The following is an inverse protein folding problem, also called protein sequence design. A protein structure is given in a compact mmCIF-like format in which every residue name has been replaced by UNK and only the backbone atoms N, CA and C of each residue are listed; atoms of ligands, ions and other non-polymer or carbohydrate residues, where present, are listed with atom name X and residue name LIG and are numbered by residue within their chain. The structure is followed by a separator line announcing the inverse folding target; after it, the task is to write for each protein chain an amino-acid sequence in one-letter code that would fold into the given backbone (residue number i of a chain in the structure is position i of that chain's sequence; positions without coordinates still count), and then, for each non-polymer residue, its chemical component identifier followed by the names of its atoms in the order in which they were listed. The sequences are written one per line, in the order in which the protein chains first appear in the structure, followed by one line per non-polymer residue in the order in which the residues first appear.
data_IF_860403117330
#
_entry.id   IF_860403117330
#
_cell.length_a   1.000
_cell.length_b   1.000
_cell.length_c   1.000
_cell.angle_alpha   90.00
_cell.angle_beta   90.00
_cell.angle_gamma   90.00
#
_symmetry.space_group_name_H-M   'P 1'
#
loop_
_entity.id
_entity.type
_entity.pdbx_description
1 polymer ?
#
# COMPACT_ATOMS: atom_id res chain seq x y z
N UNK A 1 45.08 -20.08 0.92
CA UNK A 1 45.97 -18.98 1.09
C UNK A 1 44.93 -17.68 -0.46
N UNK A 2 44.65 -16.54 -0.60
CA UNK A 2 45.14 -15.85 0.50
C UNK A 2 43.67 -14.95 0.75
N UNK A 3 43.00 -14.07 1.55
CA UNK A 3 42.50 -13.14 2.08
C UNK A 3 42.80 -11.83 1.21
N UNK A 4 42.32 -11.13 0.69
CA UNK A 4 42.06 -9.75 0.55
C UNK A 4 40.80 -8.99 0.29
N UNK A 5 41.03 -7.61 1.05
CA UNK A 5 39.67 -7.02 1.21
C UNK A 5 39.68 -5.50 -0.04
N UNK A 6 38.04 -5.08 -0.32
CA UNK A 6 38.11 -4.32 -1.25
C UNK A 6 38.28 -2.76 -0.66
N UNK A 7 39.23 -1.57 -1.27
CA UNK A 7 39.39 -0.75 -0.87
C UNK A 7 38.23 0.08 -2.21
N UNK A 8 37.70 0.68 -1.04
CA UNK A 8 36.24 1.71 -2.30
C UNK A 8 37.75 2.97 -2.70
N UNK A 9 37.04 3.55 -3.87
CA UNK A 9 37.60 4.56 -4.45
C UNK A 9 36.62 5.29 -5.23
N UNK A 10 36.10 6.54 -4.94
CA UNK A 10 34.43 6.65 -5.78
C UNK A 10 35.23 7.30 -7.22
N UNK A 11 34.34 7.52 -7.98
CA UNK A 11 34.08 8.28 -9.32
C UNK A 11 33.85 9.66 -9.11
N UNK A 12 34.09 10.51 -10.02
CA UNK A 12 34.00 11.44 -10.10
C UNK A 12 33.94 12.00 -12.22
N UNK A 13 33.15 11.64 -12.81
CA UNK A 13 32.18 12.98 -13.03
C UNK A 13 32.56 14.02 -13.70
N UNK A 14 31.71 14.27 -14.75
CA UNK A 14 31.37 15.34 -15.52
C UNK A 14 31.00 15.09 -17.56
N UNK A 15 29.88 15.67 -17.88
CA UNK A 15 29.21 16.07 -18.99
C UNK A 15 29.22 17.16 -19.78
N UNK A 16 29.79 18.34 -19.73
CA UNK A 16 29.61 19.59 -20.19
C UNK A 16 31.15 19.77 -20.91
N UNK A 17 31.26 19.83 -22.65
CA UNK A 17 31.73 20.34 -23.32
C UNK A 17 31.58 20.82 -24.28
N UNK A 18 31.33 21.62 -25.13
CA UNK A 18 31.18 22.17 -26.01
C UNK A 18 30.84 23.53 -26.58
N UNK A 19 31.69 24.06 -26.89
CA UNK A 19 31.91 25.77 -27.83
C UNK A 19 33.08 26.25 -26.74
N UNK A 20 34.22 25.90 -27.31
CA UNK A 20 35.30 26.86 -27.44
C UNK A 20 36.61 26.34 -27.76
N UNK A 21 37.53 26.51 -29.06
CA UNK A 21 38.65 26.24 -29.26
C UNK A 21 39.73 26.00 -27.89
N UNK A 22 40.38 24.68 -28.13
CA UNK A 22 41.75 23.94 -27.79
C UNK A 22 42.59 24.95 -27.10
N UNK A 23 42.31 24.76 -25.59
CA UNK A 23 44.03 24.80 -24.88
C UNK A 23 43.51 23.82 -23.83
N UNK A 24 44.37 22.67 -23.75
CA UNK A 24 44.49 21.78 -22.56
C UNK A 24 44.69 21.98 -21.07
N UNK A 25 43.69 22.29 -20.59
CA UNK A 25 44.07 22.30 -19.43
C UNK A 25 42.42 21.91 -18.59
N UNK A 26 42.54 21.14 -17.23
CA UNK A 26 41.21 20.22 -16.57
C UNK A 26 40.57 21.30 -16.15
N UNK A 27 39.10 21.14 -16.55
CA UNK A 27 38.27 21.93 -16.10
C UNK A 27 37.84 21.71 -14.68
N UNK A 28 38.52 22.32 -13.79
CA UNK A 28 38.17 22.83 -12.62
C UNK A 28 36.45 23.04 -12.51
N UNK A 29 35.35 22.42 -11.47
CA UNK A 29 34.23 23.07 -11.25
C UNK A 29 34.60 24.27 -10.12
N UNK A 30 34.57 25.37 -10.95
CA UNK A 30 34.55 27.35 -10.65
C UNK A 30 33.77 26.88 -9.30
N UNK A 31 33.36 27.11 -7.89
CA UNK A 31 32.85 27.49 -7.16
C UNK A 31 32.84 29.07 -7.62
N UNK A 32 31.39 29.20 -7.20
CA UNK A 32 31.19 30.88 -7.74
C UNK A 32 31.77 31.32 -6.34
N UNK A 33 32.57 32.52 -6.65
CA UNK A 33 33.14 33.55 -5.63
C UNK A 33 32.14 33.94 -4.95
N UNK A 34 32.70 34.32 -3.37
CA UNK A 34 31.66 34.79 -2.43
C UNK A 34 30.56 36.26 -3.21
N UNK A 35 31.76 36.91 -3.64
CA UNK A 35 31.19 38.48 -4.39
C UNK A 35 29.67 37.13 -5.58
N UNK A 36 29.62 36.47 -6.13
CA UNK A 36 28.83 36.28 -7.16
C UNK A 36 28.02 35.39 -5.86
N UNK A 37 28.07 34.67 -5.38
CA UNK A 37 26.76 34.10 -4.30
C UNK A 37 26.13 35.41 -3.63
N UNK A 38 26.71 35.86 -2.86
CA UNK A 38 25.81 37.72 -2.62
C UNK A 38 25.49 38.20 -3.71
N UNK A 39 25.55 38.44 -4.71
CA UNK A 39 24.78 38.93 -5.67
C UNK A 39 23.27 38.29 -5.94
N UNK A 40 23.51 36.62 -5.87
CA UNK A 40 22.67 35.98 -6.30
C UNK A 40 21.39 36.02 -4.89
N UNK A 41 22.21 36.17 -3.94
CA UNK A 41 21.04 36.47 -2.73
C UNK A 41 20.66 37.31 -2.87
N UNK A 42 21.52 38.57 -3.13
CA UNK A 42 20.38 39.92 -3.56
C UNK A 42 19.61 40.04 -4.20
N UNK A 43 19.34 39.10 -5.20
CA UNK A 43 18.74 39.22 -6.78
C UNK A 43 17.66 37.96 -6.14
N UNK A 44 17.64 37.10 -5.63
CA UNK A 44 16.61 36.10 -4.99
C UNK A 44 15.28 36.47 -4.60
N UNK A 45 15.40 37.44 -3.59
CA UNK A 45 14.27 38.14 -2.79
C UNK A 45 13.49 38.80 -3.91
N UNK A 46 14.10 39.83 -4.84
CA UNK A 46 13.08 40.02 -6.20
C UNK A 46 12.59 39.20 -7.13
N UNK A 47 12.72 38.31 -7.04
CA UNK A 47 12.00 36.76 -7.97
C UNK A 47 11.18 36.17 -7.32
N UNK A 48 11.12 36.14 -6.21
CA UNK A 48 10.21 35.65 -5.41
C UNK A 48 9.10 36.66 -4.95
N UNK A 49 9.49 37.80 -5.02
CA UNK A 49 8.33 39.28 -4.74
C UNK A 49 7.57 39.21 -6.19
N UNK A 50 8.37 39.16 -7.52
CA UNK A 50 7.64 38.93 -8.53
C UNK A 50 6.38 37.50 -9.18
N UNK A 51 6.76 36.54 -8.32
CA UNK A 51 6.29 35.06 -8.68
C UNK A 51 4.53 35.51 -7.45
N UNK A 52 5.22 35.85 -6.79
CA UNK A 52 3.68 36.11 -5.65
C UNK A 52 2.82 37.37 -6.18
N UNK A 53 3.49 38.11 -7.07
CA UNK A 53 2.64 38.98 -7.45
C UNK A 53 1.79 38.71 -8.81
N UNK A 54 1.90 37.90 -9.43
CA UNK A 54 0.85 37.37 -10.76
C UNK A 54 0.05 36.36 -10.95
N UNK A 55 -0.20 35.58 -9.50
CA UNK A 55 -1.27 35.29 -9.27
C UNK A 55 -2.66 35.75 -9.04
N UNK A 56 -3.66 35.81 -9.88
CA UNK A 56 -4.96 36.21 -8.99
C UNK A 56 -5.72 35.31 -8.58
N UNK A 57 -5.28 35.23 -7.22
CA UNK A 57 -6.04 34.40 -6.41
C UNK A 57 -7.63 34.58 -6.24
N UNK A 58 -8.38 33.71 -7.29
CA UNK A 58 -9.89 34.57 -6.59
C UNK A 58 -10.07 33.07 -5.41
N UNK A 59 -10.35 34.27 -4.29
CA UNK A 59 -10.67 33.96 -2.84
C UNK A 59 -11.81 33.18 -2.71
N UNK A 60 -13.17 32.98 -4.00
CA UNK A 60 -14.34 32.45 -3.85
C UNK A 60 -14.53 31.04 -4.29
N UNK A 61 -13.22 30.73 -4.89
CA UNK A 61 -13.28 29.24 -5.45
C UNK A 61 -13.14 28.16 -4.30
N UNK A 62 -12.62 27.94 -3.04
CA UNK A 62 -12.93 27.02 -2.19
C UNK A 62 -13.92 27.06 -1.02
N UNK A 63 -14.99 26.87 -1.33
CA UNK A 63 -15.50 26.83 0.26
C UNK A 63 -17.40 26.19 -1.40
N UNK A 64 -16.82 25.02 -1.67
CA UNK A 64 -18.19 23.50 -1.37
C UNK A 64 -17.34 22.62 -1.86
N UNK A 65 -16.66 21.47 -1.11
CA UNK A 65 -16.53 20.42 -1.12
C UNK A 65 -17.97 19.66 -0.61
N UNK A 66 -18.54 19.13 -2.24
CA UNK A 66 -19.75 18.44 -2.27
C UNK A 66 -19.79 17.23 -1.62
N UNK A 67 -20.63 17.81 -0.54
CA UNK A 67 -21.41 16.52 0.92
C UNK A 67 -21.98 15.06 -0.02
N UNK A 68 -22.55 15.73 -1.35
CA UNK A 68 -22.47 14.65 -2.31
C UNK A 68 -21.39 13.33 -2.78
N UNK A 69 -20.53 13.92 -2.64
CA UNK A 69 -19.44 13.09 -3.10
C UNK A 69 -19.17 12.02 -1.73
N UNK A 70 -19.36 12.41 -0.54
CA UNK A 70 -19.20 12.13 0.99
C UNK A 70 -20.69 10.78 1.30
N UNK A 71 -21.55 11.49 0.48
CA UNK A 71 -22.52 10.65 0.82
C UNK A 71 -22.07 8.68 0.17
N UNK A 72 -21.19 9.24 -0.98
CA UNK A 72 -20.55 7.86 -1.37
C UNK A 72 -19.36 7.51 -0.61
N UNK A 73 -20.06 7.28 0.54
CA UNK A 73 -19.27 6.50 1.65
C UNK A 73 -18.85 4.80 1.01
N UNK A 74 -16.72 5.46 0.63
CA UNK A 74 -16.42 4.45 0.17
C UNK A 74 -16.80 3.28 0.89
N UNK A 75 -17.18 1.71 0.95
CA UNK A 75 -17.13 1.19 1.63
C UNK A 75 -16.09 0.98 2.16
N UNK A 76 -15.15 0.96 2.99
CA UNK A 76 -13.95 1.10 3.75
C UNK A 76 -13.58 -0.92 3.65
N UNK A 77 -14.35 -1.45 4.04
CA UNK A 77 -14.53 -3.07 3.93
C UNK A 77 -14.53 -3.48 2.67
N UNK A 78 -15.07 -2.87 1.76
CA UNK A 78 -15.20 -3.63 0.48
C UNK A 78 -13.68 -3.39 -0.43
N UNK A 79 -13.01 -2.29 0.96
CA UNK A 79 -11.66 -1.63 0.02
C UNK A 79 -10.53 -2.87 0.44
N UNK A 80 -10.35 -3.63 -0.88
CA UNK A 80 -9.31 -4.76 -1.16
C UNK A 80 -8.45 -4.63 -0.05
N UNK A 81 -8.27 -5.43 0.96
CA UNK A 81 -7.17 -6.08 1.89
C UNK A 81 -6.67 -4.25 3.13
N UNK A 82 -7.59 -4.65 3.74
CA UNK A 82 -6.88 -3.33 5.10
C UNK A 82 -5.67 -4.91 6.00
N UNK A 83 -5.04 -4.12 6.22
CA UNK A 83 -4.15 -4.78 7.16
C UNK A 83 -3.61 -6.52 6.54
N UNK A 84 -3.94 -7.56 7.94
CA UNK A 84 -3.03 -8.57 7.77
C UNK A 84 -3.57 -9.52 6.88
N UNK A 85 -5.08 -9.38 6.96
CA UNK A 85 -6.04 -10.61 6.04
C UNK A 85 -5.28 -10.95 4.75
N UNK A 86 -5.51 -11.86 3.90
CA UNK A 86 -5.32 -12.33 3.40
C UNK A 86 -6.67 -12.09 2.06
N UNK A 87 -6.51 -11.23 0.68
CA UNK A 87 -7.16 -11.09 0.11
C UNK A 87 -8.68 -11.76 -0.26
N UNK A 88 -10.09 -11.62 0.12
CA UNK A 88 -11.08 -12.50 -0.24
C UNK A 88 -12.02 -10.96 -0.87
N UNK A 89 -13.35 -11.62 -0.97
CA UNK A 89 -14.19 -10.90 -1.28
C UNK A 89 -15.17 -10.71 0.31
N UNK A 90 -16.43 -10.05 0.72
CA UNK A 90 -17.00 -10.37 1.41
C UNK A 90 -18.12 -10.88 1.12
N UNK A 91 -18.43 -12.45 1.52
CA UNK A 91 -19.97 -12.98 0.74
C UNK A 91 -20.47 -13.12 2.05
N UNK A 92 -21.85 -13.18 1.89
CA UNK A 92 -23.10 -12.89 2.68
C UNK A 92 -24.14 -14.27 1.93
N UNK A 93 -23.99 -15.50 2.37
CA UNK A 93 -25.32 -16.79 2.18
C UNK A 93 -26.35 -15.78 2.03
N UNK A 94 -27.18 -16.19 1.08
CA UNK A 94 -28.91 -15.88 0.52
C UNK A 94 -29.60 -17.17 1.58
N UNK A 95 -30.89 -16.82 2.42
CA UNK A 95 -31.38 -17.14 3.45
C UNK A 95 -32.13 -17.96 2.51
N UNK A 96 -31.91 -18.50 1.01
CA UNK A 96 -32.50 -20.25 0.43
C UNK A 96 -31.27 -20.21 -0.23
N UNK A 97 -30.07 -20.07 0.15
CA UNK A 97 -28.60 -20.59 -1.22
C UNK A 97 -28.77 -22.22 -0.88
N UNK A 98 -28.83 -22.79 0.24
CA UNK A 98 -29.07 -24.59 0.36
C UNK A 98 -29.76 -25.24 -1.14
N UNK A 99 -30.91 -24.77 -0.95
CA UNK A 99 -31.82 -25.14 -2.09
C UNK A 99 -31.57 -25.03 -3.33
N UNK A 100 -31.04 -23.61 -3.41
CA UNK A 100 -30.08 -22.97 -5.17
C UNK A 100 -29.67 -24.28 -5.28
N UNK A 101 -28.37 -24.46 -4.35
CA UNK A 101 -27.47 -25.13 -4.56
C UNK A 101 -27.84 -27.31 -4.91
N UNK A 102 -28.41 -27.36 -4.06
CA UNK A 102 -29.68 -28.73 -4.60
C UNK A 102 -30.07 -28.44 -6.43
N UNK A 103 -30.92 -27.51 -6.31
CA UNK A 103 -31.32 -27.25 -7.54
C UNK A 103 -30.04 -27.71 -8.66
N UNK A 104 -29.30 -26.76 -8.55
CA UNK A 104 -28.17 -26.31 -9.82
C UNK A 104 -27.50 -28.12 -9.70
N UNK A 105 -27.46 -28.27 -8.54
CA UNK A 105 -26.71 -29.81 -8.15
C UNK A 105 -27.36 -31.09 -9.21
N UNK A 106 -28.75 -30.74 -9.18
CA UNK A 106 -29.78 -31.79 -9.85
C UNK A 106 -29.64 -31.90 -11.35
N UNK A 107 -29.36 -30.64 -12.02
CA UNK A 107 -29.35 -30.01 -13.39
C UNK A 107 -28.09 -30.88 -13.75
N UNK A 108 -27.00 -30.24 -13.25
CA UNK A 108 -26.04 -30.83 -13.50
C UNK A 108 -25.57 -32.32 -13.44
N UNK A 109 -25.74 -32.95 -12.59
CA UNK A 109 -25.97 -34.34 -12.63
C UNK A 109 -27.32 -34.89 -13.79
N UNK A 110 -27.93 -34.36 -13.84
CA UNK A 110 -29.17 -35.06 -15.08
C UNK A 110 -28.39 -34.61 -16.06
N UNK A 111 -27.83 -33.58 -16.51
CA UNK A 111 -27.26 -33.16 -17.93
C UNK A 111 -25.99 -34.34 -17.98
N UNK A 112 -25.25 -34.81 -16.74
CA UNK A 112 -24.13 -35.60 -17.10
C UNK A 112 -24.84 -37.45 -17.23
N UNK A 113 -26.16 -37.65 -17.17
CA UNK A 113 -26.64 -38.94 -17.14
C UNK A 113 -26.71 -39.40 -15.57
N UNK A 114 -26.07 -39.32 -14.65
CA UNK A 114 -26.06 -39.83 -13.39
C UNK A 114 -27.28 -39.84 -12.62
N UNK A 115 -27.65 -40.91 -12.20
CA UNK A 115 -28.45 -41.18 -11.24
C UNK A 115 -27.95 -41.28 -9.82
N UNK A 116 -28.42 -40.62 -9.17
CA UNK A 116 -28.17 -40.74 -7.85
C UNK A 116 -28.85 -40.90 -6.80
N UNK A 117 -29.71 -41.55 -5.95
CA UNK A 117 -30.68 -42.05 -5.01
C UNK A 117 -30.71 -40.39 -3.74
N UNK A 118 -29.32 -40.04 -3.13
CA UNK A 118 -29.27 -39.23 -2.42
C UNK A 118 -28.51 -38.09 -2.73
N UNK A 119 -28.46 -36.72 -3.33
CA UNK A 119 -28.04 -35.89 -4.15
C UNK A 119 -27.08 -35.06 -3.30
N UNK A 120 -27.52 -34.52 -1.84
CA UNK A 120 -26.41 -34.55 -0.99
C UNK A 120 -25.00 -34.80 -0.81
N UNK A 121 -25.26 -36.63 -0.69
CA UNK A 121 -24.31 -37.30 -0.13
C UNK A 121 -23.29 -37.59 -1.39
N UNK A 122 -23.88 -37.06 -2.80
CA UNK A 122 -23.02 -37.75 -4.27
C UNK A 122 -21.04 -36.90 -4.13
N UNK A 123 -20.70 -38.24 -4.42
CA UNK A 123 -19.31 -37.98 -4.14
C UNK A 123 -18.74 -37.46 -5.83
N UNK A 124 -18.22 -36.43 -6.08
CA UNK A 124 -17.12 -36.31 -7.10
C UNK A 124 -16.54 -37.67 -7.74
N UNK A 125 -16.22 -38.29 -9.08
CA UNK A 125 -15.41 -39.24 -9.57
C UNK A 125 -13.88 -38.31 -9.53
N UNK A 126 -13.42 -39.43 -8.56
CA UNK A 126 -11.78 -39.34 -8.70
C UNK A 126 -11.16 -39.04 -10.17
N UNK A 127 -10.59 -38.09 -10.76
CA UNK A 127 -10.15 -38.42 -12.55
C UNK A 127 -11.17 -37.37 -13.37
N UNK A 128 -12.75 -37.45 -13.08
CA UNK A 128 -13.26 -36.27 -13.96
C UNK A 128 -13.95 -35.86 -12.97
N UNK A 129 -13.19 -34.36 -13.07
CA UNK A 129 -14.25 -33.13 -12.39
C UNK A 129 -14.86 -32.10 -13.29
N UNK A 130 -15.64 -32.65 -14.28
CA UNK A 130 -16.53 -32.56 -15.08
C UNK A 130 -17.53 -31.72 -14.40
N UNK A 131 -18.36 -32.46 -13.48
CA UNK A 131 -19.79 -32.12 -13.01
C UNK A 131 -19.30 -31.23 -11.99
N UNK A 132 -18.23 -31.66 -11.55
CA UNK A 132 -18.10 -30.29 -10.15
C UNK A 132 -17.26 -29.23 -10.82
N UNK A 133 -17.02 -28.97 -11.94
CA UNK A 133 -16.05 -27.76 -12.40
C UNK A 133 -17.50 -27.05 -13.16
N UNK A 134 -18.61 -27.71 -13.66
CA UNK A 134 -19.98 -27.32 -14.17
C UNK A 134 -20.50 -26.66 -12.88
N UNK A 135 -20.61 -27.72 -11.78
CA UNK A 135 -21.79 -26.30 -11.00
C UNK A 135 -21.25 -25.77 -10.09
N UNK A 136 -19.98 -25.84 -10.10
CA UNK A 136 -18.61 -24.45 -9.36
C UNK A 136 -19.05 -23.23 -9.84
N UNK A 137 -18.82 -23.70 -11.23
CA UNK A 137 -18.96 -22.73 -12.19
C UNK A 137 -20.03 -22.07 -12.40
N UNK A 138 -21.50 -22.57 -12.30
CA UNK A 138 -22.98 -21.71 -12.25
C UNK A 138 -22.55 -21.65 -10.83
N UNK A 139 -22.43 -21.84 -9.81
CA UNK A 139 -22.98 -21.39 -8.42
C UNK A 139 -21.98 -20.08 -8.22
N UNK A 140 -20.39 -20.23 -9.14
CA UNK A 140 -19.80 -18.94 -9.01
C UNK A 140 -20.56 -17.83 -9.76
N UNK A 141 -20.61 -17.83 -10.77
CA UNK A 141 -21.50 -17.20 -11.72
C UNK A 141 -22.67 -16.26 -10.98
N UNK A 142 -23.58 -17.20 -10.37
CA UNK A 142 -25.21 -16.48 -9.47
C UNK A 142 -24.36 -16.07 -8.03
N UNK A 143 -23.24 -16.48 -6.85
CA UNK A 143 -23.22 -16.02 -5.93
C UNK A 143 -22.04 -15.16 -6.33
N UNK A 144 -20.98 -14.94 -7.27
CA UNK A 144 -19.91 -14.20 -7.39
C UNK A 144 -19.18 -14.67 -6.49
N UNK A 145 -19.47 -15.63 -5.86
CA UNK A 145 -18.03 -16.30 -4.69
C UNK A 145 -17.39 -17.47 -5.42
N UNK A 146 -16.49 -17.51 -5.55
CA UNK A 146 -15.31 -18.88 -6.02
C UNK A 146 -14.51 -19.41 -5.11
N UNK A 147 -14.43 -20.71 -5.03
CA UNK A 147 -13.78 -21.07 -3.96
C UNK A 147 -12.54 -21.12 -4.31
N UNK A 148 -11.46 -21.07 -3.61
CA UNK A 148 -9.80 -21.28 -3.48
C UNK A 148 -8.99 -22.19 -3.86
N UNK A 149 -8.09 -22.25 -4.93
CA UNK A 149 -7.38 -23.69 -5.75
C UNK A 149 -7.10 -25.01 -4.44
N UNK A 150 -6.53 -24.31 -2.83
CA UNK A 150 -6.55 -25.20 -1.57
C UNK A 150 -7.98 -25.86 -1.07
N UNK A 151 -8.96 -24.95 -1.28
CA UNK A 151 -9.93 -25.52 -0.89
C UNK A 151 -10.92 -26.35 -1.83
N UNK A 152 -10.56 -26.05 -2.89
CA UNK A 152 -11.31 -27.11 -4.22
C UNK A 152 -10.81 -28.18 -3.79
N UNK A 153 -9.52 -28.87 -3.26
CA UNK A 153 -9.00 -30.19 -3.02
C UNK A 153 -10.36 -30.90 -2.04
N UNK A 154 -10.93 -29.44 -1.02
CA UNK A 154 -11.97 -30.56 0.17
C UNK A 154 -13.36 -30.69 -0.23
N UNK A 155 -13.30 -30.09 -1.50
CA UNK A 155 -14.93 -30.27 -1.83
C UNK A 155 -15.11 -31.78 -2.64
N UNK A 156 -15.16 -32.78 -1.96
CA UNK A 156 -15.49 -34.20 -2.12
C UNK A 156 -17.01 -34.56 -2.34
N UNK A 157 -17.79 -33.90 -1.78
CA UNK A 157 -19.17 -34.04 -2.43
C UNK A 157 -19.97 -33.09 -2.16
N UNK A 158 -21.34 -33.09 -2.76
CA UNK A 158 -22.10 -31.73 -2.35
C UNK A 158 -22.89 -30.73 -1.35
N UNK A 159 -22.18 -31.61 -0.50
CA UNK A 159 -22.86 -31.57 0.83
C UNK A 159 -21.43 -30.49 1.03
N UNK A 160 -20.18 -30.92 0.44
CA UNK A 160 -19.30 -30.07 0.99
C UNK A 160 -19.23 -28.65 0.74
N UNK A 161 -20.34 -28.47 -0.67
CA UNK A 161 -20.44 -27.32 -1.87
C UNK A 161 -21.09 -26.54 -1.16
N UNK A 162 -22.11 -27.00 -0.18
CA UNK A 162 -23.52 -26.62 0.50
C UNK A 162 -22.42 -25.50 1.54
N UNK A 163 -21.93 -26.96 2.86
CA UNK A 163 -20.93 -25.98 3.51
C UNK A 163 -20.30 -24.67 3.38
N UNK A 164 -19.84 -24.59 1.96
CA UNK A 164 -19.05 -23.80 1.70
C UNK A 164 -19.55 -22.92 1.21
N UNK A 165 -20.47 -22.87 0.70
CA UNK A 165 -21.16 -21.52 0.57
C UNK A 165 -22.63 -21.07 1.41
N UNK A 166 -22.80 -21.89 2.40
CA UNK A 166 -23.57 -21.06 3.69
C UNK A 166 -22.39 -20.76 4.91
N UNK A 167 -21.00 -20.58 4.64
CA UNK A 167 -20.28 -20.04 5.46
C UNK A 167 -19.71 -18.53 4.95
N UNK A 168 -20.09 -17.57 5.56
CA UNK A 168 -20.13 -15.98 5.22
C UNK A 168 -19.23 -15.41 5.57
N UNK A 169 -18.14 -15.10 4.74
CA UNK A 169 -16.71 -14.18 4.51
C UNK A 169 -16.60 -13.02 4.80
N UNK A 170 -15.97 -12.63 6.00
CA UNK A 170 -15.93 -11.18 6.18
C UNK A 170 -14.52 -10.79 5.81
N UNK A 171 -13.60 -9.81 5.33
CA UNK A 171 -12.78 -9.19 5.39
C UNK A 171 -12.62 -7.86 6.61
N UNK A 172 -13.16 -8.46 7.66
CA UNK A 172 -12.94 -7.50 9.01
C UNK A 172 -12.25 -8.42 10.01
N UNK A 173 -10.64 -7.95 10.99
CA UNK A 173 -10.59 -8.64 11.62
C UNK A 173 -11.71 -8.27 13.08
N UNK A 174 -11.07 -9.27 13.71
CA UNK A 174 -12.14 -9.33 15.19
C UNK A 174 -11.91 -8.24 15.90
N UNK A 175 -10.75 -7.24 16.18
CA UNK A 175 -10.86 -5.65 16.42
C UNK A 175 -11.37 -5.02 15.97
N UNK A 176 -11.31 -4.72 14.35
CA UNK A 176 -12.69 -4.25 13.87
C UNK A 176 -13.98 -4.11 14.15
N UNK A 177 -14.17 -5.90 14.40
CA UNK A 177 -15.45 -6.02 14.62
C UNK A 177 -16.16 -5.79 16.21
N UNK A 178 -15.03 -5.77 17.01
CA UNK A 178 -15.20 -5.16 18.44
C UNK A 178 -15.23 -3.66 19.00
N UNK A 179 -14.43 -3.60 17.73
CA UNK A 179 -14.49 -1.69 18.17
C UNK A 179 -15.72 -1.26 17.64
N UNK A 180 -16.74 -1.72 16.48
CA UNK A 180 -18.23 -1.63 15.89
C UNK A 180 -18.89 -2.13 16.71
N UNK A 181 -19.08 -2.63 17.74
CA UNK A 181 -19.87 -3.93 18.77
C UNK A 181 -20.66 -2.30 19.06
N UNK A 182 -21.97 -2.43 19.06
CA UNK A 182 -22.67 -1.40 19.72
C UNK A 182 -23.11 -1.78 21.62
N UNK A 183 -22.96 -3.55 21.46
CA UNK A 183 -22.95 -4.05 22.91
C UNK A 183 -21.78 -4.44 23.54
N UNK A 184 -20.75 -3.31 23.30
CA UNK A 184 -18.94 -2.99 24.12
C UNK A 184 -20.04 -2.59 25.62
N UNK A 185 -19.28 -3.11 26.53
CA UNK A 185 -19.83 -2.60 27.81
C UNK A 185 -19.17 -0.99 28.00
N UNK A 186 -20.06 -0.23 28.35
CA UNK A 186 -19.90 1.35 28.47
C UNK A 186 -18.84 2.09 28.97
N UNK A 187 -17.85 1.26 29.92
CA UNK A 187 -16.94 1.35 30.35
C UNK A 187 -15.24 1.26 29.60
N UNK A 188 -15.80 0.33 28.04
CA UNK A 188 -14.92 0.04 26.97
C UNK A 188 -14.44 1.14 25.86
N UNK A 189 -13.59 2.34 25.57
CA UNK A 189 -13.58 2.33 24.19
C UNK A 189 -12.50 1.92 23.32
N UNK A 190 -12.69 1.34 22.16
CA UNK A 190 -11.95 0.74 20.90
C UNK A 190 -11.71 1.62 19.60
N UNK A 191 -10.45 2.15 19.84
CA UNK A 191 -10.51 3.07 18.33
C UNK A 191 -10.14 2.08 17.24
N UNK A 192 -11.04 1.75 16.24
CA UNK A 192 -10.91 0.82 14.98
C UNK A 192 -9.91 1.47 14.35
N UNK A 193 -9.66 3.37 13.77
CA UNK A 193 -8.63 3.43 12.88
C UNK A 193 -7.34 3.58 14.04
N UNK A 194 -6.06 3.70 13.82
CA UNK A 194 -5.05 3.92 14.51
C UNK A 194 -4.62 5.50 14.71
N UNK A 195 -4.90 6.43 15.67
CA UNK A 195 -4.43 7.52 15.60
C UNK A 195 -3.21 7.55 16.29
N UNK A 196 -2.38 8.55 15.89
CA UNK A 196 -1.06 8.93 16.46
C UNK A 196 -0.97 10.56 16.54
N UNK A 197 -0.31 10.31 17.50
CA UNK A 197 0.43 12.08 17.80
C UNK A 197 0.95 12.47 16.96
N UNK A 198 0.46 13.76 16.52
CA UNK A 198 1.35 14.78 16.04
C UNK A 198 1.57 16.08 16.08
N UNK A 199 3.11 16.60 16.87
CA UNK A 199 2.78 18.25 16.89
C UNK A 199 1.70 19.12 16.18
N UNK A 200 1.71 19.11 14.50
CA UNK A 200 1.15 19.98 13.78
C UNK A 200 -0.18 19.65 14.02
N UNK A 201 -0.83 18.91 14.32
CA UNK A 201 -1.94 18.44 15.12
C UNK A 201 -2.65 19.58 15.94
N UNK A 202 -2.45 20.74 15.78
CA UNK A 202 -3.33 21.83 17.28
C UNK A 202 -4.49 21.80 17.34
N UNK A 203 -5.50 21.46 16.45
CA UNK A 203 -6.61 21.32 16.61
C UNK A 203 -7.13 19.97 17.25
N UNK A 204 -6.60 19.53 17.61
CA UNK A 204 -6.62 18.18 18.20
C UNK A 204 -6.56 18.30 19.68
N UNK A 205 -7.16 17.39 21.06
CA UNK A 205 -7.51 17.55 22.11
C UNK A 205 -6.07 18.08 23.39
N UNK A 206 -4.81 17.71 22.63
CA UNK A 206 -3.21 17.61 22.95
C UNK A 206 -2.83 19.02 22.40
N UNK A 207 -3.40 19.69 21.64
CA UNK A 207 -2.91 21.15 21.55
C UNK A 207 -1.29 21.17 20.71
N UNK A 208 -1.32 20.04 19.82
CA UNK A 208 -0.11 20.11 19.37
C UNK A 208 1.49 19.50 20.72
N UNK A 209 0.90 19.22 21.91
CA UNK A 209 1.87 19.12 23.30
C UNK A 209 1.87 17.75 23.65
N UNK A 210 2.67 16.88 23.39
CA UNK A 210 3.15 15.42 23.83
C UNK A 210 3.21 15.15 25.33
N UNK A 211 2.60 14.12 25.91
CA UNK A 211 2.71 13.57 27.19
C UNK A 211 4.39 12.82 27.75
N UNK A 212 4.83 12.30 26.40
CA UNK A 212 5.90 11.81 26.36
C UNK A 212 7.32 12.79 25.99
N UNK A 213 7.81 13.35 26.70
CA UNK A 213 9.00 13.88 26.20
C UNK A 213 10.00 12.91 26.12
N UNK A 214 11.07 12.76 24.73
CA UNK A 214 12.12 12.26 24.93
C UNK A 214 12.27 10.61 24.43
N UNK A 215 10.77 10.63 24.54
CA UNK A 215 10.47 8.87 23.86
C UNK A 215 9.19 8.95 22.66
N UNK A 216 9.45 8.83 21.48
CA UNK A 216 8.68 8.84 20.13
C UNK A 216 7.82 7.71 20.26
N UNK A 217 6.65 7.42 19.64
CA UNK A 217 6.02 6.59 19.55
C UNK A 217 6.93 5.71 18.18
N UNK A 218 7.48 4.59 18.83
CA UNK A 218 8.17 3.97 17.33
C UNK A 218 7.47 2.89 16.38
N UNK A 219 7.07 2.88 15.46
CA UNK A 219 6.45 2.07 14.08
C UNK A 219 7.27 1.14 13.79
N UNK A 220 7.00 -0.16 14.47
CA UNK A 220 7.80 -1.09 14.37
C UNK A 220 7.73 -1.52 12.54
N UNK A 221 6.65 -2.07 12.47
CA UNK A 221 6.17 -2.85 10.95
C UNK A 221 6.94 -1.90 9.77
N UNK A 222 7.36 -2.58 8.65
CA UNK A 222 7.74 -1.71 7.65
C UNK A 222 6.29 -0.83 6.64
N UNK A 223 5.03 -1.91 6.75
CA UNK A 223 3.83 -1.44 6.33
C UNK A 223 3.54 -0.35 7.29
N UNK A 224 3.00 -0.09 8.45
CA UNK A 224 2.62 0.68 9.10
C UNK A 224 3.36 2.32 9.05
N UNK A 225 4.65 1.84 8.93
CA UNK A 225 5.61 3.06 8.71
C UNK A 225 5.37 3.88 7.37
N UNK A 226 4.46 3.01 6.31
CA UNK A 226 3.77 3.73 5.33
C UNK A 226 2.78 4.61 5.38
N UNK A 227 1.64 4.05 6.37
CA UNK A 227 0.10 3.92 6.54
C UNK A 227 -0.01 5.04 8.16
N UNK A 228 1.30 5.20 8.78
CA UNK A 228 1.03 6.17 10.35
C UNK A 228 2.04 7.18 10.33
N UNK A 229 1.84 7.96 10.68
CA UNK A 229 3.20 9.50 10.70
C UNK A 229 3.71 8.83 11.97
N UNK A 230 4.75 9.04 11.76
CA UNK A 230 6.13 9.24 12.73
C UNK A 230 6.68 10.51 13.40
N UNK A 231 6.86 11.00 14.38
CA UNK A 231 7.37 12.18 15.01
C UNK A 231 8.48 11.45 15.85
N UNK A 232 9.52 12.15 15.76
CA UNK A 232 10.90 11.88 16.72
C UNK A 232 10.67 13.28 17.54
N UNK A 233 10.34 12.95 19.27
CA UNK A 233 10.47 14.52 20.11
C UNK A 233 11.68 14.41 20.29
N UNK A 234 11.75 15.73 21.07
CA UNK A 234 12.42 16.44 21.66
C UNK A 234 13.59 15.13 22.54
N UNK A 235 14.88 15.33 22.79
CA UNK A 235 15.04 13.70 23.69
C UNK A 235 15.68 14.56 24.57
N UNK A 236 15.97 15.84 24.72
CA UNK A 236 16.43 16.89 26.04
C UNK A 236 15.75 18.01 25.88
N UNK A 237 15.65 18.63 26.64
CA UNK A 237 14.46 20.06 27.02
C UNK A 237 15.26 21.10 26.22
N UNK A 238 16.67 21.35 26.23
CA UNK A 238 17.68 21.85 25.21
C UNK A 238 17.79 22.10 23.85
N UNK A 239 17.28 20.88 23.08
CA UNK A 239 17.20 20.91 21.88
C UNK A 239 16.39 22.05 21.01
N UNK A 240 16.94 22.44 20.22
CA UNK A 240 16.25 24.01 19.47
C UNK A 240 15.72 23.13 18.57
N UNK A 241 14.35 23.99 18.31
CA UNK A 241 13.21 23.11 17.59
C UNK A 241 13.89 23.64 16.08
N UNK A 242 14.76 24.40 15.34
CA UNK A 242 15.66 24.17 14.05
C UNK A 242 16.62 23.25 13.92
N UNK A 243 16.92 22.32 15.14
CA UNK A 243 17.79 20.98 15.23
C UNK A 243 17.67 19.95 15.62
N UNK A 244 16.21 19.78 15.85
CA UNK A 244 14.73 18.84 16.52
C UNK A 244 14.20 18.55 15.03
N UNK A 245 14.16 19.00 14.44
CA UNK A 245 13.38 18.63 12.72
C UNK A 245 14.49 17.90 12.21
N UNK A 246 14.71 16.54 11.95
CA UNK A 246 15.32 15.46 11.49
C UNK A 246 14.23 15.58 10.23
N UNK A 247 15.00 16.46 9.21
CA UNK A 247 14.33 16.69 7.82
C UNK A 247 14.39 15.37 7.23
N UNK A 248 15.36 14.43 7.67
CA UNK A 248 15.07 13.27 7.19
C UNK A 248 13.72 12.69 6.90
N UNK A 249 13.20 12.45 5.93
CA UNK A 249 11.84 11.92 5.50
C UNK A 249 12.05 10.56 6.22
N UNK A 250 10.55 10.25 6.89
CA UNK A 250 10.30 8.84 7.53
C UNK A 250 10.51 7.91 6.85
N UNK A 251 10.56 7.74 5.89
CA UNK A 251 10.78 6.84 4.36
C UNK A 251 12.25 6.91 3.67
N UNK A 252 13.16 7.70 4.56
CA UNK A 252 14.22 7.60 4.49
C UNK A 252 15.16 6.38 4.10
N UNK A 253 15.73 5.48 3.53
CA UNK A 253 16.18 3.99 2.61
C UNK A 253 14.97 3.30 2.74
N UNK A 254 13.60 3.39 2.58
CA UNK A 254 12.60 2.25 2.29
C UNK A 254 12.48 2.50 1.11
N UNK A 255 11.35 0.99 0.71
CA UNK A 255 11.72 0.71 -0.99
C UNK A 255 10.87 1.62 -2.10
N UNK A 256 9.63 2.43 -0.87
CA UNK A 256 8.78 3.03 -1.63
C UNK A 256 9.79 4.53 -1.86
N UNK A 257 10.62 5.21 -1.20
CA UNK A 257 11.37 6.24 -0.77
C UNK A 257 11.94 6.47 -2.54
N UNK A 258 10.81 7.75 -2.49
CA UNK A 258 10.73 8.40 -3.66
C UNK A 258 12.32 8.17 -4.52
N UNK A 259 13.38 8.85 -3.99
CA UNK A 259 15.14 7.93 -4.45
C UNK A 259 15.28 6.88 -4.29
N UNK A 260 15.15 5.74 -3.59
CA UNK A 260 15.30 4.45 -3.98
C UNK A 260 13.98 3.90 -4.83
N UNK A 261 13.36 4.06 -5.11
CA UNK A 261 12.31 3.90 -5.95
C UNK A 261 12.28 4.42 -7.62
N UNK A 262 12.99 5.51 -8.00
CA UNK A 262 13.89 6.05 -8.87
C UNK A 262 15.24 5.30 -9.11
N UNK A 263 15.62 4.60 -8.44
CA UNK A 263 16.72 3.96 -8.34
C UNK A 263 16.35 2.94 -9.00
N UNK A 264 15.61 2.08 -8.07
CA UNK A 264 15.00 0.81 -8.73
C UNK A 264 14.06 0.73 -10.11
N UNK A 265 13.64 1.93 -10.56
CA UNK A 265 13.27 2.11 -11.79
C UNK A 265 14.26 2.01 -12.49
N UNK A 266 15.14 3.18 -12.26
CA UNK A 266 16.46 2.73 -13.87
C UNK A 266 17.03 1.16 -13.51
N UNK A 267 16.45 0.30 -13.00
CA UNK A 267 17.54 -0.58 -13.14
C UNK A 267 15.61 -1.46 -13.90
N UNK A 268 14.91 -1.37 -14.57
CA UNK A 268 13.72 -1.69 -14.86
C UNK A 268 14.44 -2.20 -16.39
N UNK A 269 15.51 -1.61 -16.92
CA UNK A 269 15.51 -1.83 -18.01
C UNK A 269 17.25 -2.76 -17.99
N UNK A 270 17.73 -3.07 -17.25
CA UNK A 270 18.72 -3.45 -17.18
C UNK A 270 18.31 -4.70 -16.79
N UNK A 271 18.67 -6.01 -17.51
CA UNK A 271 18.83 -7.25 -17.17
C UNK A 271 20.29 -7.79 -16.92
N UNK A 272 20.52 -8.92 -16.02
CA UNK A 272 21.36 -9.48 -15.18
C UNK A 272 22.09 -10.33 -16.26
N UNK A 273 22.86 -10.13 -17.28
CA UNK A 273 23.30 -11.03 -18.50
C UNK A 273 24.42 -12.25 -17.87
N UNK A 274 23.76 -13.60 -17.46
CA UNK A 274 24.19 -14.32 -16.72
C UNK A 274 25.67 -15.10 -17.38
N UNK A 275 25.42 -15.10 -18.55
CA UNK A 275 27.18 -15.80 -19.63
C UNK A 275 27.66 -14.40 -19.25
N UNK A 276 27.94 -13.20 -19.89
CA UNK A 276 28.83 -11.52 -19.35
C UNK A 276 28.97 -11.34 -17.73
N UNK A 277 28.05 -12.26 -16.80
CA UNK A 277 28.09 -11.85 -16.05
C UNK A 277 27.65 -10.32 -15.47
N UNK A 278 27.60 -9.75 -16.11
CA UNK A 278 26.95 -7.76 -16.15
C UNK A 278 25.91 -7.63 -16.82
N UNK A 279 25.00 -6.61 -16.05
CA UNK A 279 23.87 -5.95 -16.27
C UNK A 279 23.76 -5.42 -17.94
N UNK A 280 23.14 -5.66 -18.64
CA UNK A 280 22.87 -5.12 -19.58
C UNK A 280 21.67 -4.44 -20.22
N UNK A 281 21.96 -3.27 -20.57
CA UNK A 281 20.38 -2.30 -20.92
C UNK A 281 19.74 -2.96 -22.12
N UNK A 282 18.54 -3.12 -22.05
CA UNK A 282 17.30 -3.49 -23.37
C UNK A 282 17.55 -2.30 -23.52
N UNK A 283 18.15 -2.46 -25.20
CA UNK A 283 17.62 -1.52 -26.21
C UNK A 283 16.37 -1.22 -26.62
N UNK A 284 15.45 -0.22 -26.05
CA UNK A 284 14.39 -0.28 -26.92
C UNK A 284 14.30 0.09 -28.21
#
# INVERSE_FOLDING_TARGET
MYRTVPRFVRSQGNLLKGLFGKNAEKETVKQLTVEEQESLRKTLPSIRARESSQVPTNADAVVDFDDALVDKRIDTDAIRARGFLKYSYNYAPSTGIKSQILETATECLQNAGVSSDNIEQYKFIDGDNSVKFELINRLGKSTKHWPTNGRLLHLETVSDIVKFYEEPVKNVTKYTEYARDENKPKNVSIMEQAVRFHPEDTHVHHGGVTAFPGSGGDVISLRQKRLLRQFQPKKEWFDYEDQTFDYSRVDKNMPWDPEVAEQMDRYTDKRYNHTTKQFTRIKQ
#
